data_IF_636904145525
#
_entry.id   IF_636904145525
#
_cell.length_a   1.000
_cell.length_b   1.000
_cell.length_c   1.000
_cell.angle_alpha   90.00
_cell.angle_beta   90.00
_cell.angle_gamma   90.00
#
_symmetry.space_group_name_H-M   'P 1'
#
loop_
_entity.id
_entity.type
_entity.pdbx_description
1 polymer ?
#
# COMPACT_ATOMS: atom_id res chain seq x y z
N UNK A 1 14.48 20.63 -9.05
CA UNK A 1 15.33 20.34 -8.21
C UNK A 1 15.61 21.41 -7.08
N UNK A 2 15.38 22.78 -7.58
CA UNK A 2 16.10 24.00 -6.86
C UNK A 2 14.64 24.39 -5.80
N UNK A 3 13.61 24.09 -6.30
CA UNK A 3 12.22 24.55 -5.48
C UNK A 3 12.27 23.20 -4.53
N UNK A 4 12.30 21.96 -4.44
CA UNK A 4 11.98 20.88 -3.45
C UNK A 4 13.13 20.45 -2.77
N UNK A 5 14.38 21.19 -2.77
CA UNK A 5 15.64 21.23 -1.59
C UNK A 5 15.38 22.44 -0.74
N UNK A 6 14.84 24.05 -1.75
CA UNK A 6 14.25 24.99 -0.63
C UNK A 6 13.36 24.88 0.16
N UNK A 7 12.62 23.98 0.02
CA UNK A 7 10.64 23.38 0.61
C UNK A 7 11.84 22.26 1.80
N UNK A 8 12.56 21.61 1.75
CA UNK A 8 12.86 20.70 2.50
C UNK A 8 14.06 21.07 3.72
N UNK A 9 14.45 21.84 3.36
CA UNK A 9 15.51 23.10 4.19
C UNK A 9 14.20 24.11 5.20
N UNK A 10 13.35 24.59 4.73
CA UNK A 10 12.58 25.20 5.20
C UNK A 10 11.79 24.73 5.94
N UNK A 11 11.55 23.05 5.56
CA UNK A 11 10.37 22.19 6.64
C UNK A 11 11.29 21.61 7.67
N UNK A 12 12.88 21.71 7.86
CA UNK A 12 13.78 21.39 8.45
C UNK A 12 13.69 22.58 9.83
N UNK A 13 14.03 23.86 9.38
CA UNK A 13 13.74 24.82 10.11
C UNK A 13 12.22 24.86 11.03
N UNK A 14 11.07 24.50 10.53
CA UNK A 14 10.27 23.93 11.30
C UNK A 14 10.33 22.99 12.53
N UNK A 15 10.80 21.65 11.51
CA UNK A 15 11.47 20.61 12.43
C UNK A 15 12.41 20.82 14.13
N UNK A 16 13.47 21.96 13.88
CA UNK A 16 13.73 22.70 14.58
C UNK A 16 12.87 23.39 15.77
N UNK A 17 12.48 24.26 15.56
CA UNK A 17 11.06 24.73 16.12
C UNK A 17 10.72 24.08 16.70
N UNK A 18 10.20 22.88 15.95
CA UNK A 18 9.14 22.22 17.05
C UNK A 18 9.88 21.14 18.38
N UNK A 19 11.35 21.05 18.06
CA UNK A 19 11.99 20.69 19.48
C UNK A 19 12.38 21.45 20.15
N UNK A 20 12.28 22.52 19.74
CA UNK A 20 12.47 23.91 20.66
C UNK A 20 11.14 24.18 21.92
N UNK A 21 10.03 24.47 20.65
CA UNK A 21 8.66 23.85 21.84
C UNK A 21 8.63 22.77 22.59
N UNK A 22 8.73 21.61 21.84
CA UNK A 22 8.55 20.58 23.09
C UNK A 22 9.35 20.70 23.94
N UNK A 23 10.98 20.58 24.22
CA UNK A 23 11.44 21.13 24.97
C UNK A 23 11.28 21.50 25.97
N UNK A 24 10.79 22.91 25.48
CA UNK A 24 9.77 23.75 26.78
C UNK A 24 8.70 23.36 27.25
N UNK A 25 8.03 22.46 26.66
CA UNK A 25 6.89 22.44 27.31
C UNK A 25 7.03 21.09 27.96
N UNK A 26 7.83 19.93 27.67
CA UNK A 26 8.48 18.81 28.17
C UNK A 26 9.37 19.16 29.45
N UNK A 27 9.93 20.06 29.74
CA UNK A 27 11.26 20.87 30.65
C UNK A 27 12.12 19.93 30.27
N UNK A 28 12.77 18.86 29.73
CA UNK A 28 14.20 18.34 29.06
C UNK A 28 13.58 16.82 28.84
N UNK A 29 12.56 16.89 29.38
CA UNK A 29 11.54 15.46 28.54
C UNK A 29 11.38 15.58 27.35
N UNK A 30 11.67 13.89 26.37
CA UNK A 30 11.61 13.71 25.65
C UNK A 30 10.21 13.64 24.95
N UNK A 31 9.73 14.61 24.21
CA UNK A 31 7.75 14.26 24.03
C UNK A 31 7.64 12.61 22.89
N UNK A 32 6.44 12.31 22.99
CA UNK A 32 6.30 11.26 22.56
C UNK A 32 4.50 11.16 21.68
N UNK A 33 4.89 10.73 20.28
CA UNK A 33 4.69 10.59 19.45
C UNK A 33 3.48 9.32 19.44
N UNK A 34 2.36 9.07 19.43
CA UNK A 34 1.68 7.79 18.76
C UNK A 34 1.17 7.94 17.22
N UNK A 35 1.32 6.72 16.45
CA UNK A 35 0.96 6.83 14.82
C UNK A 35 0.39 5.85 14.79
N UNK A 36 -0.90 5.56 14.16
CA UNK A 36 -1.53 4.45 13.82
C UNK A 36 -2.26 5.44 12.44
N UNK A 37 -1.88 3.98 11.53
CA UNK A 37 -1.84 4.15 9.76
C UNK A 37 -2.90 3.10 9.73
N UNK A 38 -4.58 3.18 8.98
CA UNK A 38 -5.14 2.73 8.63
C UNK A 38 -4.87 2.32 6.87
N UNK A 39 -4.79 1.29 6.60
CA UNK A 39 -5.06 1.38 4.82
C UNK A 39 -4.21 1.01 4.34
N UNK A 40 -3.67 1.12 2.94
CA UNK A 40 -2.41 0.60 2.59
C UNK A 40 -0.84 0.87 2.59
N UNK A 41 0.12 -0.23 1.83
CA UNK A 41 1.12 0.31 2.08
C UNK A 41 1.77 1.62 1.56
N UNK A 42 0.96 1.92 0.70
CA UNK A 42 1.38 3.65 0.40
C UNK A 42 1.25 4.54 1.65
N UNK A 43 0.02 3.94 2.28
CA UNK A 43 -0.33 4.98 4.13
C UNK A 43 0.97 4.29 4.99
N UNK A 44 1.50 3.43 4.79
CA UNK A 44 2.63 2.81 5.63
C UNK A 44 3.76 3.78 5.40
N UNK A 45 4.29 3.86 3.95
CA UNK A 45 5.27 4.71 3.82
C UNK A 45 5.01 6.41 4.11
N UNK A 46 3.74 6.73 3.64
CA UNK A 46 3.77 8.09 3.98
C UNK A 46 3.84 8.06 6.07
N UNK A 47 3.55 7.26 6.64
CA UNK A 47 3.43 7.11 8.12
C UNK A 47 5.26 7.13 8.55
N UNK A 48 6.05 6.52 7.54
CA UNK A 48 7.21 6.18 7.79
C UNK A 48 8.17 7.64 7.67
N UNK A 49 7.34 8.55 6.82
CA UNK A 49 8.39 9.96 6.45
C UNK A 49 7.84 10.84 7.87
N UNK A 50 6.51 10.60 8.28
CA UNK A 50 5.85 11.53 9.04
C UNK A 50 6.83 11.32 10.51
N UNK A 51 6.81 10.21 10.69
CA UNK A 51 8.22 9.52 11.65
C UNK A 51 9.35 10.17 11.45
N UNK A 52 10.12 9.78 11.01
CA UNK A 52 11.31 10.78 10.22
C UNK A 52 11.02 12.19 10.88
N UNK A 53 10.37 12.69 10.06
CA UNK A 53 10.18 14.27 10.45
C UNK A 53 9.95 14.30 11.91
N UNK A 54 9.04 13.38 12.54
CA UNK A 54 8.82 13.69 14.04
C UNK A 54 10.11 13.48 14.79
N UNK A 55 11.02 12.29 14.17
CA UNK A 55 12.22 11.73 15.26
C UNK A 55 13.25 12.95 14.95
N UNK A 56 13.10 13.43 13.78
CA UNK A 56 14.00 15.09 13.35
C UNK A 56 13.90 16.09 14.70
N UNK A 57 12.56 15.92 14.90
CA UNK A 57 11.64 16.74 15.70
C UNK A 57 12.22 16.46 17.58
N UNK A 58 12.51 15.69 17.49
CA UNK A 58 13.33 14.95 18.71
C UNK A 58 12.11 13.91 19.54
N UNK A 59 11.11 13.65 18.79
CA UNK A 59 10.30 12.86 19.22
C UNK A 59 10.44 11.22 19.46
N UNK A 60 10.44 10.66 20.27
CA UNK A 60 9.89 9.15 20.48
C UNK A 60 8.33 8.28 20.51
N UNK A 61 8.38 7.30 19.96
CA UNK A 61 6.70 6.27 19.96
C UNK A 61 6.68 5.27 20.76
N UNK A 62 5.40 5.73 20.99
CA UNK A 62 4.82 5.11 21.97
C UNK A 62 4.02 3.52 21.03
N UNK A 63 3.60 2.74 21.61
CA UNK A 63 2.68 1.19 20.83
C UNK A 63 1.10 1.86 21.61
N UNK A 64 1.30 2.97 22.52
CA UNK A 64 -0.51 2.84 22.77
C UNK A 64 -0.40 4.84 23.04
N UNK A 65 -1.90 5.20 22.86
CA UNK A 65 -1.87 6.72 23.19
C UNK A 65 -1.59 7.39 23.74
N UNK A 66 -2.07 6.79 25.33
CA UNK A 66 -1.95 7.07 26.26
C UNK A 66 -1.11 8.01 26.96
N UNK A 67 0.02 7.77 26.99
CA UNK A 67 1.33 8.80 27.27
C UNK A 67 2.01 9.53 26.07
N UNK A 68 0.79 9.90 25.04
CA UNK A 68 1.66 10.62 23.85
C UNK A 68 1.24 12.20 24.11
N UNK A 69 1.80 12.94 23.46
CA UNK A 69 1.83 14.20 23.29
C UNK A 69 1.62 14.32 21.88
N UNK A 70 2.18 13.63 20.99
CA UNK A 70 1.21 13.61 19.46
C UNK A 70 0.15 12.54 19.15
N UNK A 71 -0.94 12.37 18.35
CA UNK A 71 -1.49 11.40 18.31
C UNK A 71 -2.00 11.57 16.58
N UNK A 72 -1.24 11.29 15.71
CA UNK A 72 -1.51 11.07 14.74
C UNK A 72 -2.56 9.68 13.89
N UNK A 73 -3.43 9.46 13.24
CA UNK A 73 -4.29 8.87 11.98
C UNK A 73 -3.91 8.84 10.89
N UNK A 74 -3.08 8.35 10.24
CA UNK A 74 -3.31 8.08 8.64
C UNK A 74 -4.17 7.42 8.34
N UNK A 75 -5.11 7.96 7.29
CA UNK A 75 -6.43 7.67 7.18
C UNK A 75 -6.68 6.88 5.56
N UNK A 76 -7.20 6.46 5.29
CA UNK A 76 -7.36 5.70 3.68
C UNK A 76 -9.03 5.75 3.78
N UNK A 77 -9.25 6.46 2.27
CA UNK A 77 -10.19 6.77 1.22
C UNK A 77 -10.76 5.58 0.98
N UNK A 78 -9.83 4.50 0.43
CA UNK A 78 -10.27 2.97 -0.69
C UNK A 78 -11.30 2.08 0.16
N UNK A 79 -10.86 1.85 1.71
CA UNK A 79 -11.98 0.66 2.55
C UNK A 79 -12.94 1.77 3.12
N UNK A 80 -14.44 0.82 3.29
CA UNK A 80 -15.91 1.58 3.59
C UNK A 80 -15.66 1.45 4.92
N UNK A 81 -15.52 0.54 5.57
CA UNK A 81 -15.44 0.20 7.19
C UNK A 81 -14.01 0.73 7.59
N UNK A 82 -13.26 1.55 6.52
CA UNK A 82 -11.84 2.26 7.29
C UNK A 82 -12.88 3.82 8.06
N UNK A 83 -13.68 4.13 7.24
CA UNK A 83 -13.86 5.21 8.04
C UNK A 83 -14.41 5.20 9.45
N UNK A 84 -15.71 4.41 9.56
CA UNK A 84 -15.95 3.85 10.78
C UNK A 84 -15.32 3.46 12.05
N UNK A 85 -14.39 3.11 11.29
CA UNK A 85 -13.26 2.58 12.20
C UNK A 85 -12.68 4.02 12.98
N UNK A 86 -12.09 4.73 11.70
CA UNK A 86 -11.55 5.70 11.91
C UNK A 86 -12.78 6.67 13.22
N UNK A 87 -13.44 6.82 12.73
CA UNK A 87 -14.14 7.74 13.89
C UNK A 87 -14.50 7.31 14.96
N UNK A 88 -14.70 6.12 15.37
CA UNK A 88 -14.87 5.05 16.62
C UNK A 88 -13.43 5.57 17.22
N UNK A 89 -12.41 5.35 16.62
CA UNK A 89 -10.65 5.49 17.20
C UNK A 89 -11.05 7.22 17.48
N UNK A 90 -11.49 7.82 16.44
CA UNK A 90 -10.84 9.25 17.25
C UNK A 90 -12.03 9.56 18.14
N UNK A 91 -13.20 9.11 17.96
CA UNK A 91 -14.32 9.70 19.41
C UNK A 91 -13.79 8.98 20.91
N UNK A 92 -12.70 7.85 20.50
CA UNK A 92 -12.27 7.41 21.80
C UNK A 92 -11.16 8.13 22.66
N UNK A 93 -10.84 9.13 21.79
CA UNK A 93 -9.24 9.94 22.34
C UNK A 93 -10.09 11.41 23.31
N UNK A 94 -11.27 11.48 22.88
CA UNK A 94 -12.09 12.28 23.51
C UNK A 94 -11.72 12.35 24.64
N UNK A 95 -12.15 11.86 25.52
CA UNK A 95 -12.07 11.45 26.89
C UNK A 95 -10.13 11.74 27.54
N UNK A 96 -9.04 11.17 26.91
CA UNK A 96 -8.05 11.53 26.65
C UNK A 96 -7.96 12.84 26.45
N UNK A 97 -7.85 13.44 25.60
CA UNK A 97 -7.95 14.95 25.39
C UNK A 97 -8.60 16.04 26.44
N UNK A 98 -9.31 15.42 26.92
CA UNK A 98 -9.55 16.28 28.03
C UNK A 98 -9.22 15.87 29.57
N UNK A 99 -8.33 15.01 29.62
CA UNK A 99 -7.57 14.88 30.95
C UNK A 99 -6.00 15.56 30.58
N UNK A 100 -5.83 15.44 29.11
CA UNK A 100 -4.31 15.68 28.89
C UNK A 100 -4.55 16.89 27.50
N UNK A 101 -4.92 18.09 28.16
CA UNK A 101 -5.48 19.47 27.20
C UNK A 101 -4.13 19.66 26.12
N UNK A 102 -2.84 19.57 26.35
CA UNK A 102 -2.12 19.81 25.56
C UNK A 102 -1.73 18.86 24.61
N UNK A 103 -2.37 17.17 24.59
CA UNK A 103 -2.12 16.90 23.57
C UNK A 103 -2.48 16.89 22.21
N UNK A 104 -1.81 17.32 20.94
CA UNK A 104 -2.20 17.37 19.69
C UNK A 104 -2.78 16.34 18.84
N UNK A 105 -4.12 15.95 18.91
CA UNK A 105 -4.29 15.13 18.17
C UNK A 105 -4.50 15.66 16.41
N UNK A 106 -3.85 14.85 15.47
CA UNK A 106 -3.70 15.08 13.96
C UNK A 106 -4.73 14.11 13.40
N UNK A 107 -5.13 14.19 12.36
CA UNK A 107 -5.46 13.37 11.06
C UNK A 107 -5.26 13.67 9.52
N UNK A 108 -4.74 12.94 9.17
CA UNK A 108 -3.97 12.50 7.66
C UNK A 108 -4.69 11.60 7.00
N UNK A 109 -3.95 11.95 5.92
CA UNK A 109 -3.91 10.31 4.33
C UNK A 109 -5.38 10.53 3.93
N UNK A 110 -5.19 9.62 2.56
CA UNK A 110 -6.26 10.34 1.45
C UNK A 110 -7.76 10.46 1.89
N UNK A 111 -8.63 9.65 3.23
CA UNK A 111 -9.76 10.31 3.76
C UNK A 111 -9.61 11.60 3.97
N UNK A 112 -8.87 12.72 4.20
CA UNK A 112 -8.95 14.13 4.65
C UNK A 112 -8.78 15.03 3.41
N UNK A 113 -8.58 14.89 1.93
CA UNK A 113 -8.80 15.11 0.78
C UNK A 113 -10.19 15.07 0.53
N UNK A 114 -11.11 14.35 1.32
CA UNK A 114 -12.56 14.01 0.67
C UNK A 114 -13.12 15.40 1.64
N UNK A 115 -13.71 16.29 1.33
CA UNK A 115 -14.47 17.58 1.78
C UNK A 115 -15.28 17.35 2.67
N UNK A 116 -16.55 16.14 2.17
CA UNK A 116 -17.39 15.89 3.52
C UNK A 116 -16.81 15.11 4.84
N UNK A 117 -15.69 14.62 4.68
CA UNK A 117 -14.94 13.88 5.89
C UNK A 117 -14.51 14.84 6.35
N UNK A 118 -13.87 15.93 6.04
CA UNK A 118 -12.97 16.57 6.56
C UNK A 118 -13.65 17.61 7.63
N UNK A 119 -14.90 18.29 6.77
CA UNK A 119 -16.52 18.96 7.31
C UNK A 119 -16.81 18.39 8.27
N UNK A 120 -16.90 16.81 8.39
CA UNK A 120 -17.59 16.09 9.40
C UNK A 120 -16.74 15.55 10.93
N UNK A 121 -15.48 16.10 10.78
CA UNK A 121 -14.69 15.98 11.58
C UNK A 121 -14.30 17.84 12.03
N UNK A 122 -14.28 18.66 10.91
CA UNK A 122 -14.69 20.00 11.86
C UNK A 122 -15.78 20.02 12.84
N UNK A 123 -16.49 19.44 12.42
CA UNK A 123 -18.24 19.80 13.30
C UNK A 123 -18.36 18.87 14.05
N UNK A 124 -17.65 17.62 14.04
CA UNK A 124 -17.80 16.53 15.09
C UNK A 124 -16.87 15.95 16.16
N UNK A 125 -15.82 16.99 15.43
CA UNK A 125 -14.97 16.38 16.77
C UNK A 125 -13.86 17.79 17.03
N UNK A 126 -14.27 18.40 17.16
CA UNK A 126 -13.57 19.94 17.77
C UNK A 126 -12.15 19.62 18.52
N UNK A 127 -12.29 18.99 19.50
CA UNK A 127 -10.85 18.37 19.86
C UNK A 127 -9.78 17.72 19.13
N UNK A 128 -9.98 17.90 17.77
CA UNK A 128 -8.90 17.23 16.23
C UNK A 128 -8.40 18.79 16.35
N UNK A 129 -7.04 18.78 16.27
CA UNK A 129 -6.08 20.01 16.51
C UNK A 129 -5.44 20.23 15.18
N UNK A 130 -5.55 18.93 13.98
CA UNK A 130 -4.50 19.07 13.12
C UNK A 130 -5.46 18.22 11.76
N UNK A 131 -5.36 18.68 10.68
CA UNK A 131 -5.56 17.86 9.59
C UNK A 131 -4.97 17.82 8.61
N UNK A 132 -4.63 17.37 7.80
CA UNK A 132 -3.96 17.69 6.55
C UNK A 132 -4.09 16.22 5.20
N UNK A 133 -4.42 16.79 3.85
CA UNK A 133 -4.32 15.65 2.87
C UNK A 133 -3.13 15.05 2.88
N UNK A 134 -3.29 14.16 1.38
CA UNK A 134 -1.91 13.84 0.88
C UNK A 134 -0.71 14.83 0.50
N UNK A 135 -1.65 15.90 0.03
CA UNK A 135 -0.81 16.70 -1.27
C UNK A 135 -0.21 17.58 -0.19
N UNK A 136 -0.74 17.61 0.93
CA UNK A 136 0.13 18.68 2.13
C UNK A 136 1.22 17.54 3.30
N UNK A 137 1.33 16.58 2.87
CA UNK A 137 2.31 15.87 3.48
C UNK A 137 3.99 16.57 3.59
N UNK A 138 4.53 17.10 2.73
CA UNK A 138 5.48 17.62 2.97
C UNK A 138 5.75 18.70 3.75
N UNK A 139 4.16 19.49 3.80
CA UNK A 139 4.06 20.62 4.84
C UNK A 139 4.19 20.37 6.20
N UNK A 140 4.04 19.41 6.20
CA UNK A 140 3.49 18.68 7.97
C UNK A 140 4.58 19.02 8.95
N UNK A 141 5.57 19.89 9.08
CA UNK A 141 6.31 20.33 10.23
C UNK A 141 5.70 21.98 10.40
N UNK A 142 5.63 22.35 9.23
CA UNK A 142 5.07 23.67 9.10
C UNK A 142 3.82 23.78 10.07
N UNK A 143 2.99 23.04 9.25
CA UNK A 143 1.39 22.55 10.00
C UNK A 143 1.49 22.05 11.67
N UNK A 144 2.22 21.38 11.76
CA UNK A 144 2.24 21.16 12.74
C UNK A 144 3.14 22.38 14.12
N UNK A 145 4.18 23.19 13.90
CA UNK A 145 4.31 24.41 14.54
C UNK A 145 3.45 25.36 14.57
N UNK A 146 2.48 25.62 13.62
CA UNK A 146 0.98 26.47 13.63
C UNK A 146 0.52 26.13 14.46
N UNK A 147 -0.19 24.51 14.59
CA UNK A 147 -1.09 24.20 15.55
C UNK A 147 -0.59 23.84 16.75
N UNK A 148 0.67 23.89 16.93
CA UNK A 148 1.23 24.02 18.55
C UNK A 148 1.32 25.53 19.20
N UNK A 149 1.80 26.61 18.36
CA UNK A 149 1.96 27.74 18.16
C UNK A 149 0.72 28.72 19.03
N UNK A 150 -0.36 28.35 17.99
CA UNK A 150 -1.46 29.41 17.86
C UNK A 150 -2.70 28.83 18.76
N UNK A 151 -2.22 27.10 19.03
CA UNK A 151 -3.28 26.52 19.63
C UNK A 151 -5.19 26.25 18.88
N UNK A 152 -5.12 27.13 17.83
CA UNK A 152 -5.94 26.98 16.55
C UNK A 152 -5.74 25.74 16.01
N UNK A 153 -6.94 25.40 15.40
CA UNK A 153 -7.46 24.24 14.58
C UNK A 153 -6.20 24.31 13.25
N UNK A 154 -5.84 23.80 12.64
CA UNK A 154 -5.27 23.62 11.93
C UNK A 154 -5.75 22.86 10.56
N UNK A 155 -6.55 23.13 8.93
CA UNK A 155 -7.18 22.38 8.20
C UNK A 155 -6.81 22.59 6.83
N UNK A 156 -5.64 21.48 6.38
CA UNK A 156 -4.97 21.95 5.40
C UNK A 156 -5.38 20.67 4.06
N UNK A 157 -6.33 21.09 3.08
CA UNK A 157 -6.26 20.15 1.97
C UNK A 157 -6.02 20.47 0.28
N UNK A 158 -5.85 20.10 -0.63
CA UNK A 158 -5.89 20.09 -1.89
C UNK A 158 -5.23 21.15 -2.64
N UNK A 159 -3.98 21.35 -1.69
CA UNK A 159 -3.09 22.22 -2.73
C UNK A 159 -2.24 20.97 -3.27
N UNK A 160 -2.54 20.38 -4.92
CA UNK A 160 -2.53 19.71 -5.89
C UNK A 160 -1.34 20.61 -6.37
N UNK A 161 0.47 20.99 -5.98
CA UNK A 161 1.10 21.55 -7.28
C UNK A 161 1.64 20.60 -8.47
N UNK A 162 0.90 18.96 -7.88
CA UNK A 162 1.47 18.31 -9.53
C UNK A 162 2.99 18.34 -8.94
N UNK A 163 3.83 18.65 -8.01
CA UNK A 163 5.11 18.26 -7.91
C UNK A 163 5.30 17.19 -6.49
N UNK A 164 6.67 16.66 -6.57
CA UNK A 164 7.48 16.10 -5.65
C UNK A 164 8.57 16.53 -5.13
N UNK A 165 8.58 16.06 -3.64
CA UNK A 165 9.14 16.62 -3.01
C UNK A 165 10.38 15.85 -2.33
N UNK A 166 11.45 15.68 -2.24
CA UNK A 166 12.35 15.41 -2.08
C UNK A 166 13.42 15.52 -1.03
N UNK A 167 14.23 14.56 -0.33
CA UNK A 167 14.75 15.09 1.05
C UNK A 167 14.64 15.23 2.10
N UNK A 168 13.57 14.66 2.34
CA UNK A 168 12.77 14.20 4.36
C UNK A 168 13.42 12.85 4.26
N UNK A 169 13.75 13.03 5.97
CA UNK A 169 13.52 11.61 6.57
C UNK A 169 12.43 11.08 6.36
N UNK A 170 12.96 9.52 6.75
CA UNK A 170 12.11 8.25 6.86
C UNK A 170 12.79 7.61 7.82
N UNK A 171 11.88 7.45 8.63
CA UNK A 171 12.28 6.00 9.66
C UNK A 171 11.20 5.16 9.49
N UNK A 172 11.54 3.91 8.83
CA UNK A 172 10.94 2.85 8.67
C UNK A 172 10.35 1.97 9.83
N UNK A 173 9.73 1.74 9.75
CA UNK A 173 8.93 0.43 11.13
C UNK A 173 9.71 -0.89 10.45
N UNK A 174 9.84 -1.19 9.36
CA UNK A 174 10.52 -2.60 9.32
C UNK A 174 11.89 -2.61 9.25
N UNK A 175 12.61 -3.89 9.69
CA UNK A 175 13.94 -4.47 10.27
C UNK A 175 14.47 -5.21 8.58
N UNK A 176 13.94 -5.51 7.95
CA UNK A 176 14.09 -6.78 6.99
C UNK A 176 13.28 -6.71 5.51
N UNK A 177 12.03 -5.79 5.76
CA UNK A 177 10.95 -5.44 4.73
C UNK A 177 10.85 -3.99 4.74
N UNK A 178 10.71 -3.04 3.51
CA UNK A 178 10.69 -1.83 3.19
C UNK A 178 10.02 -1.59 1.99
N UNK A 179 9.21 -0.77 2.26
CA UNK A 179 8.31 0.14 1.30
C UNK A 179 9.34 1.14 0.74
N UNK A 180 8.98 0.97 -1.13
CA UNK A 180 9.97 2.06 -1.59
C UNK A 180 8.78 2.72 -2.46
N UNK A 181 8.18 4.24 -2.66
CA UNK A 181 7.38 4.61 -3.29
C UNK A 181 8.34 4.92 -4.68
N UNK A 182 7.81 4.72 -5.52
CA UNK A 182 8.30 5.06 -6.90
C UNK A 182 7.40 6.09 -7.32
N UNK A 183 6.24 6.78 -7.31
CA UNK A 183 5.32 7.20 -7.78
C UNK A 183 4.28 7.44 -6.98
N UNK A 184 3.45 8.76 -7.19
CA UNK A 184 2.28 9.09 -6.70
C UNK A 184 0.89 9.27 -7.94
N UNK A 185 -0.01 9.37 -6.86
CA UNK A 185 -1.15 9.61 -8.13
C UNK A 185 -1.45 8.45 -9.03
N UNK A 186 -2.45 8.56 -9.89
CA UNK A 186 -2.99 7.96 -11.28
C UNK A 186 -3.57 8.69 -12.43
N UNK A 187 -3.45 8.49 -13.38
CA UNK A 187 -4.30 8.86 -15.07
C UNK A 187 -5.19 7.94 -15.54
N UNK A 188 -5.69 6.68 -14.82
CA UNK A 188 -6.21 5.75 -15.45
C UNK A 188 -7.71 6.39 -14.92
N UNK A 189 -8.40 6.94 -14.09
CA UNK A 189 -9.68 7.38 -13.45
C UNK A 189 -10.26 6.26 -13.98
N UNK A 190 -10.13 5.43 -13.34
CA UNK A 190 -11.38 3.97 -13.43
C UNK A 190 -12.46 4.67 -12.75
N UNK A 191 -13.51 4.34 -13.26
CA UNK A 191 -15.14 5.46 -12.74
C UNK A 191 -15.36 4.19 -11.11
N UNK A 192 -14.68 3.54 -10.61
CA UNK A 192 -15.53 2.76 -9.05
C UNK A 192 -14.12 3.75 -8.23
N UNK A 193 -13.35 4.43 -9.02
CA UNK A 193 -11.82 4.50 -8.03
C UNK A 193 -11.25 6.00 -7.70
N UNK A 194 -11.41 6.14 -6.20
CA UNK A 194 -11.37 7.33 -5.77
C UNK A 194 -9.77 8.22 -5.88
N UNK A 195 -9.07 6.85 -6.19
CA UNK A 195 -7.58 7.52 -6.01
C UNK A 195 -6.66 8.84 -6.95
N UNK A 196 -7.84 9.24 -8.24
CA UNK A 196 -7.03 10.76 -9.00
C UNK A 196 -7.82 11.37 -7.91
N UNK A 197 -8.54 11.30 -7.32
CA UNK A 197 -9.21 12.68 -6.32
C UNK A 197 -8.52 12.95 -5.23
N UNK A 198 -7.87 11.83 -4.45
CA UNK A 198 -7.05 12.14 -3.38
C UNK A 198 -5.95 11.97 -3.23
N UNK A 199 -5.44 12.03 -4.73
CA UNK A 199 -4.06 11.64 -4.51
C UNK A 199 -3.25 12.34 -5.96
N UNK A 200 -4.15 12.68 -6.81
CA UNK A 200 -3.97 13.88 -7.64
C UNK A 200 -3.52 12.56 -8.58
N UNK A 201 -2.71 13.60 -10.33
CA UNK A 201 -2.44 13.02 -11.63
C UNK A 201 -1.15 12.55 -11.25
N UNK A 202 -0.62 11.38 -11.63
CA UNK A 202 0.40 10.50 -11.97
C UNK A 202 1.85 11.59 -11.68
N UNK A 203 2.61 11.23 -10.82
CA UNK A 203 4.00 11.95 -10.85
C UNK A 203 5.06 10.46 -10.21
N UNK A 204 6.27 10.70 -10.96
CA UNK A 204 7.17 9.43 -10.72
C UNK A 204 8.28 10.21 -10.22
N UNK A 205 8.87 9.64 -9.44
CA UNK A 205 10.45 10.02 -8.67
C UNK A 205 11.55 9.98 -9.73
N UNK A 206 12.09 10.48 -9.27
CA UNK A 206 13.72 10.60 -10.12
C UNK A 206 13.81 8.85 -10.13
N UNK A 207 14.96 8.83 -11.30
CA UNK A 207 15.01 7.12 -11.21
C UNK A 207 16.47 7.14 -10.14
N UNK A 208 17.68 8.09 -10.20
CA UNK A 208 19.02 7.88 -9.46
C UNK A 208 18.09 8.08 -7.93
N UNK A 209 17.29 9.01 -7.07
CA UNK A 209 16.80 8.86 -6.14
C UNK A 209 16.33 7.60 -5.76
N UNK A 210 15.64 6.82 -6.11
CA UNK A 210 14.90 5.57 -6.12
C UNK A 210 15.88 4.45 -6.11
N UNK A 211 16.90 4.73 -6.84
CA UNK A 211 18.08 3.35 -6.97
C UNK A 211 18.99 3.52 -5.80
N UNK A 212 19.54 4.82 -5.44
CA UNK A 212 20.00 5.26 -4.33
C UNK A 212 19.55 4.79 -3.00
N UNK A 213 18.14 4.72 -3.09
CA UNK A 213 17.67 4.44 -1.90
C UNK A 213 17.25 3.18 -1.30
N UNK A 214 17.13 2.72 -2.83
CA UNK A 214 17.16 1.01 -2.61
C UNK A 214 18.64 0.61 -2.32
N UNK A 215 19.59 1.23 -2.75
CA UNK A 215 20.86 0.84 -2.32
C UNK A 215 21.31 0.85 -1.07
N UNK A 216 20.75 1.92 -0.35
CA UNK A 216 20.91 2.29 0.87
C UNK A 216 20.21 1.56 2.28
N UNK A 217 18.86 0.82 1.77
CA UNK A 217 18.06 -0.28 2.13
C UNK A 217 18.63 -1.35 2.18
N UNK A 218 19.32 -2.16 1.13
CA UNK A 218 20.11 -3.40 1.15
C UNK A 218 21.42 -3.60 1.70
N UNK A 219 22.30 -2.15 1.56
CA UNK A 219 23.28 -2.07 2.72
C UNK A 219 22.55 -1.98 3.94
N UNK A 220 21.74 -1.21 4.16
CA UNK A 220 20.66 -1.85 5.87
C UNK A 220 20.39 -3.39 6.29
N UNK A 221 20.60 -4.04 5.30
CA UNK A 221 20.00 -5.69 5.69
C UNK A 221 18.69 -5.61 5.61
N UNK A 222 17.86 -5.05 4.79
CA UNK A 222 16.30 -5.14 3.87
C UNK A 222 16.50 -5.89 3.29
N UNK A 223 15.48 -7.17 3.13
CA UNK A 223 15.43 -8.79 2.01
C UNK A 223 14.66 -8.54 1.39
N UNK A 224 13.44 -7.51 1.88
CA UNK A 224 12.18 -8.18 0.95
C UNK A 224 11.81 -6.08 0.70
N UNK A 225 12.31 -5.72 -0.71
CA UNK A 225 12.10 -4.28 -1.22
C UNK A 225 10.77 -4.38 -1.94
N UNK A 226 9.62 -3.45 -1.99
CA UNK A 226 8.43 -3.29 -2.33
C UNK A 226 8.34 -2.08 -2.80
N UNK A 227 8.32 -1.97 -4.14
CA UNK A 227 8.33 -0.56 -5.13
C UNK A 227 6.74 -0.65 -4.82
N UNK A 228 6.61 0.85 -4.85
CA UNK A 228 5.10 1.33 -4.65
C UNK A 228 4.89 2.09 -5.64
N UNK A 229 3.15 2.17 -5.75
CA UNK A 229 2.38 3.45 -6.76
C UNK A 229 1.10 2.86 -7.19
N UNK A 230 0.33 3.67 -7.68
CA UNK A 230 -0.71 3.97 -8.06
C UNK A 230 -1.15 2.99 -8.88
N UNK A 231 0.05 2.87 -10.02
CA UNK A 231 0.04 2.09 -11.47
C UNK A 231 1.72 2.17 -11.51
N UNK A 232 2.23 1.29 -10.93
CA UNK A 232 3.93 0.72 -10.77
C UNK A 232 4.16 1.09 -12.24
N UNK A 233 3.40 0.35 -13.18
CA UNK A 233 3.69 0.59 -14.91
C UNK A 233 3.75 1.24 -15.46
N UNK A 234 3.61 2.09 -15.12
CA UNK A 234 3.15 3.66 -15.99
C UNK A 234 4.36 4.47 -15.68
N UNK A 235 5.47 3.84 -14.62
CA UNK A 235 6.53 4.87 -13.91
C UNK A 235 7.42 5.14 -15.25
N UNK A 236 7.89 6.45 -14.86
CA UNK A 236 8.84 7.38 -15.61
C UNK A 236 7.93 8.37 -16.99
N UNK A 237 6.61 8.18 -16.95
CA UNK A 237 5.87 9.34 -17.47
C UNK A 237 5.97 10.27 -16.94
N UNK A 238 6.61 11.86 -17.54
CA UNK A 238 6.59 13.17 -17.24
C UNK A 238 7.98 13.48 -16.61
N UNK A 239 8.77 12.19 -16.63
CA UNK A 239 10.37 12.27 -16.05
C UNK A 239 10.93 12.96 -17.63
N UNK A 240 12.29 14.06 -17.35
CA UNK A 240 12.67 14.52 -18.26
C UNK A 240 13.65 13.46 -18.63
N UNK A 241 14.54 12.41 -18.11
CA UNK A 241 14.73 10.96 -18.80
C UNK A 241 13.55 10.17 -19.00
N UNK A 242 14.09 9.52 -20.34
CA UNK A 242 13.11 8.98 -21.23
C UNK A 242 13.33 7.09 -20.63
N UNK A 243 12.66 6.98 -19.49
CA UNK A 243 13.31 5.94 -18.43
C UNK A 243 11.90 5.15 -18.89
N UNK A 244 11.83 3.70 -18.16
CA UNK A 244 10.37 3.43 -17.89
C UNK A 244 10.56 2.27 -16.29
N UNK A 245 9.22 1.66 -16.26
CA UNK A 245 9.45 0.67 -14.99
C UNK A 245 10.55 -0.41 -15.38
N UNK A 246 10.14 -0.95 -16.51
CA UNK A 246 11.12 -2.04 -16.83
C UNK A 246 12.56 -1.94 -16.49
N UNK A 247 13.03 -0.15 -16.98
CA UNK A 247 14.54 -0.18 -16.58
C UNK A 247 14.61 0.41 -15.38
N UNK A 248 13.77 1.20 -14.85
CA UNK A 248 14.04 0.95 -12.97
C UNK A 248 14.23 -0.21 -12.33
N UNK A 249 13.54 -1.55 -12.76
CA UNK A 249 13.70 -2.52 -12.23
C UNK A 249 14.48 -2.98 -12.51
N UNK A 250 15.43 -3.66 -13.51
CA UNK A 250 16.95 -4.05 -13.96
C UNK A 250 18.03 -2.96 -13.37
N UNK A 251 17.82 -1.62 -13.05
CA UNK A 251 18.51 -0.78 -12.30
C UNK A 251 18.85 -1.12 -10.63
N UNK A 252 17.65 -1.66 -10.06
CA UNK A 252 17.51 -2.06 -9.04
C UNK A 252 17.59 -3.41 -8.90
N UNK A 253 17.02 -5.00 -9.80
CA UNK A 253 17.59 -5.80 -9.51
C UNK A 253 19.44 -5.80 -10.08
N UNK A 254 20.15 -5.08 -10.16
CA UNK A 254 21.29 -5.03 -10.44
C UNK A 254 21.87 -4.68 -8.82
N UNK A 255 21.46 -4.27 -8.33
CA UNK A 255 22.31 -3.83 -6.73
C UNK A 255 22.78 -5.34 -6.07
N UNK A 256 24.01 -5.96 -5.72
CA UNK A 256 24.29 -6.77 -5.49
C UNK A 256 23.98 -6.71 -3.70
N UNK A 257 23.39 -7.99 -3.25
CA UNK A 257 22.76 -8.35 -1.88
C UNK A 257 21.97 -9.69 -2.09
N UNK A 258 21.68 -10.17 -1.29
CA UNK A 258 20.70 -11.18 -0.96
C UNK A 258 19.12 -10.15 -0.75
N UNK A 259 18.03 -10.16 -1.44
CA UNK A 259 17.39 -9.45 -1.45
C UNK A 259 15.82 -9.89 -2.60
N UNK A 260 14.84 -9.95 -1.84
CA UNK A 260 13.57 -9.75 -3.26
C UNK A 260 13.02 -8.38 -3.52
N UNK A 261 12.71 -8.31 -4.45
CA UNK A 261 12.40 -7.22 -5.18
C UNK A 261 10.86 -7.24 -5.67
N UNK A 262 10.30 -6.77 -5.02
CA UNK A 262 8.67 -6.84 -5.11
C UNK A 262 8.30 -5.35 -5.95
N UNK A 263 6.96 -5.47 -6.57
CA UNK A 263 5.86 -4.24 -6.89
C UNK A 263 4.69 -4.48 -6.68
N UNK A 264 4.15 -4.15 -6.61
CA UNK A 264 2.46 -3.85 -6.30
C UNK A 264 1.93 -3.07 -6.88
N UNK A 265 0.55 -3.36 -7.49
CA UNK A 265 -0.48 -2.13 -8.07
C UNK A 265 -0.05 -2.05 -9.68
N UNK A 266 -0.11 -2.85 -10.37
CA UNK A 266 -0.64 -3.10 -11.89
C UNK A 266 -1.63 -2.68 -12.12
N UNK A 267 -1.56 -2.40 -13.61
CA UNK A 267 -2.65 -1.88 -14.62
C UNK A 267 -2.04 -2.68 -15.90
N UNK A 268 -3.34 -3.65 -16.37
CA UNK A 268 -3.19 -4.34 -17.84
C UNK A 268 -2.88 -4.02 -18.95
N UNK A 269 -3.41 -2.68 -19.16
CA UNK A 269 -3.20 -1.49 -20.22
C UNK A 269 -1.68 -1.53 -20.27
N UNK A 270 -0.97 -1.06 -19.45
CA UNK A 270 0.85 -0.54 -19.02
C UNK A 270 1.40 -1.85 -18.76
N UNK A 271 0.99 -3.31 -18.92
CA UNK A 271 2.09 -4.40 -18.57
C UNK A 271 2.33 -4.79 -20.47
N UNK A 272 3.76 -4.26 -20.86
CA UNK A 272 4.68 -4.96 -21.53
C UNK A 272 4.84 -5.90 -21.12
N UNK A 273 5.52 -6.57 -22.65
CA UNK A 273 6.14 -7.66 -23.05
C UNK A 273 7.69 -7.34 -22.38
N UNK A 274 7.96 -6.34 -22.60
CA UNK A 274 9.33 -5.97 -21.36
C UNK A 274 9.37 -5.78 -20.17
N UNK A 275 8.31 -5.82 -19.54
CA UNK A 275 8.17 -6.10 -17.78
C UNK A 275 8.40 -7.70 -17.72
N UNK A 276 7.18 -8.22 -18.28
CA UNK A 276 7.56 -9.73 -18.32
C UNK A 276 8.58 -10.36 -18.61
N UNK A 277 9.54 -9.76 -19.64
CA UNK A 277 10.76 -10.41 -20.39
C UNK A 277 11.93 -9.73 -18.54
N UNK A 278 11.81 -8.54 -18.10
CA UNK A 278 12.57 -8.29 -17.11
C UNK A 278 12.53 -8.74 -15.56
N UNK A 279 11.12 -9.05 -15.72
CA UNK A 279 10.40 -10.16 -14.51
C UNK A 279 11.09 -11.58 -14.87
N UNK A 280 11.06 -11.97 -15.57
CA UNK A 280 12.09 -13.59 -15.91
C UNK A 280 13.64 -13.65 -15.82
N UNK A 281 14.02 -12.59 -16.43
CA UNK A 281 15.36 -12.37 -16.59
C UNK A 281 15.98 -11.82 -14.85
N UNK A 282 15.41 -11.42 -14.04
CA UNK A 282 15.74 -10.73 -12.92
C UNK A 282 16.05 -11.99 -11.78
N UNK A 283 17.27 -11.61 -10.91
CA UNK A 283 17.61 -11.98 -9.91
C UNK A 283 17.29 -12.07 -8.84
N UNK A 284 16.70 -10.65 -8.17
CA UNK A 284 15.89 -10.21 -6.89
C UNK A 284 15.00 -10.07 -7.43
N UNK A 285 14.39 -10.06 -8.98
CA UNK A 285 12.47 -9.70 -8.60
C UNK A 285 12.01 -10.89 -8.94
N UNK A 286 11.07 -10.79 -7.73
CA UNK A 286 10.48 -11.54 -7.30
C UNK A 286 9.42 -12.30 -8.39
N UNK A 287 8.78 -13.68 -7.98
CA UNK A 287 8.19 -14.29 -9.53
C UNK A 287 6.70 -14.39 -9.83
N UNK A 288 6.54 -13.14 -8.95
CA UNK A 288 5.07 -12.60 -8.49
C UNK A 288 4.49 -11.52 -9.21
N UNK A 289 3.51 -11.73 -9.84
CA UNK A 289 2.85 -10.71 -10.74
C UNK A 289 1.64 -10.33 -10.35
N UNK A 290 1.22 -8.93 -9.42
CA UNK A 290 -0.08 -8.83 -9.24
C UNK A 290 -0.71 -7.69 -10.38
N UNK A 291 -1.84 -8.51 -11.03
CA UNK A 291 -2.52 -7.83 -12.21
C UNK A 291 -3.77 -7.53 -12.04
N UNK A 292 -4.12 -6.77 -11.38
CA UNK A 292 -5.66 -6.42 -11.41
C UNK A 292 -6.80 -6.76 -12.54
N UNK A 293 -7.47 -7.19 -12.88
CA UNK A 293 -8.11 -7.29 -14.00
C UNK A 293 -9.81 -6.66 -13.66
N UNK A 294 -10.13 -7.03 -12.40
CA UNK A 294 -11.22 -6.64 -12.09
C UNK A 294 -12.67 -7.01 -12.20
N UNK A 295 -12.51 -7.52 -13.76
CA UNK A 295 -13.98 -8.35 -14.27
C UNK A 295 -13.34 -9.18 -15.32
N UNK A 296 -14.25 -10.09 -16.21
CA UNK A 296 -14.08 -10.78 -16.98
C UNK A 296 -15.32 -10.25 -18.46
N UNK A 297 -16.13 -9.63 -18.06
CA UNK A 297 -16.80 -9.11 -19.26
C UNK A 297 -16.08 -7.78 -19.74
N UNK A 298 -16.39 -7.92 -21.00
CA UNK A 298 -15.80 -6.41 -22.28
C UNK A 298 -17.01 -5.21 -21.64
N UNK A 299 -18.04 -5.67 -21.37
CA UNK A 299 -18.90 -4.62 -21.59
C UNK A 299 -18.93 -4.14 -20.08
N UNK A 300 -18.59 -4.89 -18.60
CA UNK A 300 -18.11 -4.69 -17.53
C UNK A 300 -17.23 -3.55 -17.38
N UNK A 301 -15.96 -4.11 -17.78
CA UNK A 301 -14.46 -3.43 -18.33
C UNK A 301 -14.79 -1.95 -19.00
N UNK A 302 -15.60 -1.59 -19.97
CA UNK A 302 -15.66 -0.31 -20.41
C UNK A 302 -16.21 0.17 -19.78
N UNK A 303 -17.53 0.03 -18.87
CA UNK A 303 -17.86 0.54 -17.93
C UNK A 303 -17.27 1.48 -16.71
N UNK A 304 -16.40 0.17 -16.64
CA UNK A 304 -15.25 0.71 -15.39
C UNK A 304 -14.13 1.53 -15.66
N UNK A 305 -14.26 1.80 -17.15
CA UNK A 305 -13.39 2.49 -18.04
C UNK A 305 -12.07 1.64 -17.95
N UNK A 306 -12.02 0.65 -18.40
CA UNK A 306 -10.41 0.02 -17.72
C UNK A 306 -9.68 0.01 -19.55
N UNK A 307 -8.84 0.28 -19.89
CA UNK A 307 -8.86 0.54 -21.31
C UNK A 307 -7.82 -0.60 -22.02
N UNK A 308 -8.71 -1.70 -21.60
CA UNK A 308 -8.21 -3.53 -22.10
C UNK A 308 -9.61 -4.11 -22.27
N UNK A 309 -9.25 -5.50 -22.75
CA UNK A 309 -10.48 -6.37 -23.03
C UNK A 309 -9.88 -7.23 -22.44
N UNK A 310 -10.52 -8.68 -22.47
CA UNK A 310 -10.37 -9.51 -21.70
C UNK A 310 -9.43 -10.62 -22.42
N UNK A 311 -9.10 -10.36 -24.36
CA UNK A 311 -8.41 -11.24 -24.95
C UNK A 311 -6.87 -10.59 -24.96
N UNK A 312 -6.79 -9.06 -24.44
CA UNK A 312 -5.68 -8.21 -24.22
C UNK A 312 -5.01 -9.02 -22.94
N UNK A 313 -6.10 -8.86 -22.01
CA UNK A 313 -5.79 -9.46 -20.59
C UNK A 313 -4.81 -10.76 -20.71
N UNK A 314 -5.97 -12.23 -21.60
CA UNK A 314 -5.33 -13.02 -21.88
C UNK A 314 -4.16 -13.52 -22.56
N UNK A 315 -3.47 -12.51 -23.55
CA UNK A 315 -2.47 -12.62 -24.02
C UNK A 315 -1.41 -12.23 -23.57
N UNK A 316 -1.43 -11.16 -22.60
CA UNK A 316 -0.89 -11.00 -21.36
C UNK A 316 -0.05 -11.85 -20.33
N UNK A 317 -1.10 -12.61 -20.11
CA UNK A 317 -1.00 -13.90 -18.71
C UNK A 317 -0.34 -14.79 -19.20
N UNK A 318 -1.11 -15.09 -20.90
CA UNK A 318 -0.12 -16.25 -21.16
C UNK A 318 1.31 -16.46 -21.89
N UNK A 319 2.16 -14.92 -21.96
CA UNK A 319 3.20 -14.36 -22.33
C UNK A 319 3.80 -14.57 -20.71
N UNK A 320 3.23 -13.94 -20.00
CA UNK A 320 3.88 -14.33 -18.86
C UNK A 320 3.93 -15.50 -18.37
N UNK A 321 2.82 -16.69 -18.32
CA UNK A 321 3.04 -17.73 -18.07
C UNK A 321 4.38 -18.62 -18.80
N UNK A 322 4.36 -18.14 -20.47
CA UNK A 322 5.37 -18.96 -21.03
C UNK A 322 6.67 -18.74 -20.55
N UNK A 323 7.05 -17.31 -20.36
CA UNK A 323 8.31 -16.86 -19.80
C UNK A 323 8.72 -16.55 -18.45
N UNK A 324 7.87 -16.63 -17.79
CA UNK A 324 8.13 -17.01 -15.99
C UNK A 324 8.15 -18.02 -15.32
N UNK A 325 9.19 -19.00 -15.20
CA UNK A 325 9.00 -20.31 -14.55
C UNK A 325 8.63 -20.13 -13.25
N UNK A 326 7.72 -20.67 -12.52
CA UNK A 326 7.31 -20.76 -11.13
C UNK A 326 6.41 -19.19 -11.13
N UNK A 327 6.18 -18.46 -11.76
CA UNK A 327 4.92 -17.56 -11.42
C UNK A 327 3.55 -17.38 -10.86
N UNK A 328 3.61 -16.90 -9.69
CA UNK A 328 2.43 -16.31 -8.62
C UNK A 328 1.86 -15.51 -9.52
N UNK A 329 0.41 -15.44 -9.64
CA UNK A 329 -0.14 -14.56 -10.48
C UNK A 329 -1.64 -14.05 -9.08
N UNK A 330 -1.60 -12.84 -8.85
CA UNK A 330 -2.53 -12.00 -8.21
C UNK A 330 -3.56 -11.13 -8.64
N UNK A 331 -4.84 -10.69 -8.30
CA UNK A 331 -5.61 -10.00 -9.50
C UNK A 331 -6.34 -9.46 -7.80
N UNK A 332 -7.27 -8.17 -8.26
CA UNK A 332 -7.88 -7.94 -7.55
C UNK A 332 -9.75 -7.73 -8.43
N UNK A 333 -10.51 -8.38 -7.90
CA UNK A 333 -11.99 -8.89 -8.32
C UNK A 333 -13.24 -7.61 -7.75
N UNK A 334 -13.97 -7.02 -8.92
CA UNK A 334 -15.27 -6.30 -8.15
C UNK A 334 -16.35 -6.99 -8.57
N UNK A 335 -17.23 -7.60 -7.41
CA UNK A 335 -18.06 -8.42 -7.60
C UNK A 335 -19.49 -7.25 -7.92
N UNK A 336 -20.72 -7.12 -8.26
CA UNK A 336 -21.96 -6.93 -8.71
C UNK A 336 -21.70 -5.04 -8.91
N UNK A 337 -20.66 -4.60 -9.76
CA UNK A 337 -20.17 -3.17 -10.19
C UNK A 337 -21.55 -3.13 -11.16
N UNK A 338 -22.39 -1.50 -10.50
CA UNK A 338 -23.53 -0.94 -11.06
C UNK A 338 -23.83 -1.86 -13.25
N UNK A 339 -24.79 -2.17 -12.69
CA UNK A 339 -25.21 -2.82 -14.07
C UNK A 339 -24.77 -3.90 -14.83
N UNK A 340 -23.73 -5.04 -13.88
CA UNK A 340 -23.26 -5.84 -14.31
C UNK A 340 -24.88 -7.13 -13.87
N UNK A 341 -24.61 -7.86 -15.15
CA UNK A 341 -25.27 -8.93 -14.93
C UNK A 341 -24.65 -10.24 -14.53
N UNK A 342 -25.53 -11.36 -14.34
CA UNK A 342 -25.51 -12.45 -13.80
C UNK A 342 -24.65 -13.24 -15.29
N UNK A 343 -25.19 -13.28 -16.77
CA UNK A 343 -24.34 -13.19 -17.59
C UNK A 343 -22.75 -13.22 -17.70
N UNK A 344 -22.49 -10.91 -16.80
CA UNK A 344 -21.80 -10.76 -17.05
C UNK A 344 -20.15 -11.41 -16.01
N UNK A 345 -20.91 -11.92 -14.70
CA UNK A 345 -20.42 -12.67 -13.99
C UNK A 345 -19.45 -13.86 -14.04
N UNK A 346 -20.27 -14.69 -14.65
CA UNK A 346 -20.04 -15.83 -15.39
C UNK A 346 -18.52 -16.12 -16.01
N UNK A 347 -18.53 -14.32 -17.00
CA UNK A 347 -17.39 -14.16 -17.64
C UNK A 347 -15.93 -14.06 -16.80
N UNK A 348 -16.25 -13.19 -15.70
CA UNK A 348 -15.41 -13.35 -14.53
C UNK A 348 -15.25 -14.60 -14.18
N UNK A 349 -16.04 -15.88 -13.58
CA UNK A 349 -15.87 -17.10 -13.26
C UNK A 349 -14.32 -17.75 -14.34
N UNK A 350 -15.11 -17.50 -15.97
CA UNK A 350 -14.79 -18.19 -16.59
C UNK A 350 -13.61 -17.41 -16.76
N UNK A 351 -13.04 -16.21 -16.97
CA UNK A 351 -11.91 -16.13 -16.93
C UNK A 351 -10.62 -16.52 -15.27
N UNK A 352 -11.45 -16.56 -14.34
CA UNK A 352 -10.50 -17.09 -13.08
C UNK A 352 -10.06 -18.66 -13.38
N UNK A 353 -10.87 -19.60 -13.49
CA UNK A 353 -10.70 -20.86 -14.50
C UNK A 353 -9.59 -21.24 -15.06
N UNK A 354 -9.64 -20.13 -15.83
CA UNK A 354 -8.31 -20.15 -17.37
C UNK A 354 -7.65 -19.83 -16.72
N UNK A 355 -6.76 -18.96 -16.21
CA UNK A 355 -6.29 -18.16 -15.43
C UNK A 355 -5.31 -19.20 -14.14
N UNK A 356 -6.41 -19.61 -13.42
CA UNK A 356 -5.80 -20.61 -12.34
C UNK A 356 -4.72 -19.04 -11.63
N UNK A 357 -5.67 -18.02 -10.44
CA UNK A 357 -5.23 -17.37 -10.11
C UNK A 357 -4.42 -18.14 -8.86
N UNK A 358 -3.23 -17.96 -8.28
CA UNK A 358 -2.54 -18.44 -7.41
C UNK A 358 -3.63 -17.75 -5.66
N UNK A 359 -3.92 -16.38 -5.98
CA UNK A 359 -4.46 -15.70 -4.82
C UNK A 359 -5.60 -14.63 -5.60
N UNK A 360 -6.74 -14.27 -5.18
CA UNK A 360 -7.58 -12.90 -5.45
C UNK A 360 -7.95 -11.91 -4.19
N UNK A 361 -7.91 -10.67 -4.53
CA UNK A 361 -8.41 -10.14 -3.49
C UNK A 361 -9.87 -9.54 -4.01
N UNK A 362 -10.81 -9.77 -3.53
CA UNK A 362 -12.26 -10.13 -3.92
C UNK A 362 -12.97 -9.07 -3.11
N UNK A 363 -13.85 -8.18 -3.90
CA UNK A 363 -15.06 -6.88 -2.91
C UNK A 363 -15.84 -7.22 -4.01
N UNK A 364 -17.09 -6.80 -2.96
CA UNK A 364 -18.14 -6.31 -3.38
C UNK A 364 -18.53 -5.03 -3.59
N UNK A 365 -18.73 -4.43 -5.04
CA UNK A 365 -18.56 -3.13 -5.07
C UNK A 365 -19.17 -2.67 -3.92
N UNK A 366 -18.70 -1.14 -3.47
CA UNK A 366 -19.36 -0.43 -2.79
C UNK A 366 -18.86 1.51 -3.67
N UNK A 367 -19.93 2.03 -3.42
CA UNK A 367 -20.08 3.32 -4.04
C UNK A 367 -18.82 4.35 -3.34
N UNK A 368 -17.96 5.21 -4.09
CA UNK A 368 -17.10 5.94 -3.66
C UNK A 368 -17.64 7.33 -3.71
N UNK A 369 -17.89 8.27 -2.67
CA UNK A 369 -18.20 9.62 -2.75
C UNK A 369 -17.30 10.56 -3.64
N UNK A 370 -17.97 10.61 -4.74
CA UNK A 370 -17.17 11.88 -6.33
C UNK A 370 -16.65 10.71 -7.33
N UNK A 371 -16.78 9.70 -7.18
CA UNK A 371 -16.43 8.92 -8.10
C UNK A 371 -17.99 8.44 -9.22
N UNK A 372 -17.25 8.55 -10.55
CA UNK A 372 -18.51 8.29 -11.46
C UNK A 372 -19.65 6.90 -11.36
N UNK A 373 -18.58 5.76 -10.82
CA UNK A 373 -19.43 5.15 -10.81
C UNK A 373 -20.58 4.94 -9.47
N UNK A 374 -20.06 5.67 -8.26
CA UNK A 374 -21.43 6.37 -7.44
C UNK A 374 -22.46 7.02 -8.12
N UNK A 375 -22.93 7.42 -8.64
CA UNK A 375 -23.67 8.14 -9.58
C UNK A 375 -24.32 7.00 -10.57
N UNK A 376 -23.83 5.99 -11.15
CA UNK A 376 -24.63 4.97 -11.03
C UNK A 376 -26.06 4.47 -10.95
N UNK A 377 -26.73 3.98 -11.80
CA UNK A 377 -28.19 3.10 -11.15
C UNK A 377 -27.40 1.67 -10.99
N UNK A 378 -27.81 1.07 -9.85
CA UNK A 378 -27.12 -0.08 -9.38
C UNK A 378 -28.38 -0.95 -8.52
N UNK A 379 -29.23 -1.25 -9.86
CA UNK A 379 -30.20 -2.09 -9.64
C UNK A 379 -30.24 -3.63 -8.91
N UNK A 380 -28.77 -3.75 -8.72
CA UNK A 380 -28.57 -5.40 -8.22
C UNK A 380 -28.89 -5.25 -6.95
N UNK A 381 -29.76 -6.76 -6.27
CA UNK A 381 -29.99 -6.75 -4.49
C UNK A 381 -28.76 -6.65 -4.10
N UNK A 382 -28.67 -6.45 -2.64
CA UNK A 382 -26.81 -6.53 -1.62
C UNK A 382 -27.10 -8.26 -1.73
N UNK A 383 -28.37 -9.14 -1.64
CA UNK A 383 -28.57 -10.65 -1.32
C UNK A 383 -27.70 -11.32 -2.47
N UNK A 384 -27.61 -10.38 -4.27
CA UNK A 384 -27.75 -11.10 -4.93
C UNK A 384 -26.11 -11.24 -5.25
N UNK A 385 -25.61 -10.12 -4.92
CA UNK A 385 -24.06 -9.93 -4.83
C UNK A 385 -23.65 -10.68 -4.05
N UNK A 386 -24.06 -11.12 -2.71
CA UNK A 386 -23.72 -11.69 -1.62
C UNK A 386 -23.33 -13.28 -2.18
N UNK A 387 -24.29 -13.75 -3.40
CA UNK A 387 -24.56 -15.22 -3.86
C UNK A 387 -23.44 -15.01 -4.71
N UNK A 388 -23.55 -14.27 -5.41
CA UNK A 388 -22.28 -14.40 -6.35
C UNK A 388 -20.70 -14.04 -5.73
N UNK A 389 -20.64 -13.40 -5.08
CA UNK A 389 -19.24 -13.19 -4.25
C UNK A 389 -18.94 -14.71 -3.07
N UNK A 390 -19.81 -15.40 -2.81
CA UNK A 390 -19.94 -16.55 -2.53
C UNK A 390 -19.19 -17.50 -3.54
N UNK A 391 -19.74 -17.56 -4.29
CA UNK A 391 -19.55 -18.34 -5.81
C UNK A 391 -18.23 -18.14 -6.22
N UNK A 392 -17.83 -17.01 -6.26
CA UNK A 392 -16.28 -16.79 -6.51
C UNK A 392 -15.44 -17.07 -5.86
N UNK A 393 -16.15 -16.95 -3.97
CA UNK A 393 -14.85 -17.31 -3.23
C UNK A 393 -14.67 -18.98 -3.67
N UNK A 394 -15.69 -19.90 -3.59
CA UNK A 394 -15.69 -20.84 -3.96
C UNK A 394 -14.70 -21.73 -4.96
N UNK A 395 -14.79 -21.24 -5.86
CA UNK A 395 -14.48 -21.24 -7.41
C UNK A 395 -12.84 -20.84 -7.05
N UNK A 396 -11.94 -19.63 -6.26
CA UNK A 396 -11.25 -19.54 -5.83
C UNK A 396 -10.65 -20.49 -4.78
N UNK A 397 -10.71 -21.15 -3.81
CA UNK A 397 -10.91 -21.59 -3.16
C UNK A 397 -10.36 -22.84 -3.65
N UNK A 398 -11.15 -23.47 -4.59
CA UNK A 398 -10.82 -25.10 -5.04
C UNK A 398 -9.27 -24.85 -5.82
N UNK A 399 -9.18 -23.71 -6.59
CA UNK A 399 -7.86 -23.04 -7.57
C UNK A 399 -6.90 -23.21 -6.79
N UNK A 400 -6.64 -22.69 -5.81
CA UNK A 400 -5.75 -22.20 -5.10
C UNK A 400 -5.42 -23.46 -3.81
N UNK A 401 -6.22 -24.42 -3.69
CA UNK A 401 -6.29 -25.74 -3.35
C UNK A 401 -5.13 -26.36 -3.88
N UNK A 402 -5.27 -26.45 -5.30
CA UNK A 402 -4.94 -27.24 -6.66
C UNK A 402 -3.63 -26.88 -6.57
N UNK A 403 -3.82 -25.69 -6.70
CA UNK A 403 -1.91 -24.66 -6.94
C UNK A 403 -0.78 -25.16 -5.38
N UNK A 404 -1.31 -25.10 -4.45
CA UNK A 404 -0.64 -24.93 -3.25
C UNK A 404 -0.94 -26.78 -2.93
N UNK A 405 -1.11 -27.70 -3.43
CA UNK A 405 -1.40 -28.77 -3.51
C UNK A 405 0.12 -29.76 -4.74
N UNK A 406 0.46 -28.75 -5.85
CA UNK A 406 1.54 -28.97 -6.49
C UNK A 406 2.81 -28.39 -6.24
N UNK A 407 2.89 -27.69 -4.90
CA UNK A 407 4.17 -27.18 -4.37
C UNK A 407 4.41 -28.69 -3.53
N UNK A 408 3.96 -29.26 -3.41
CA UNK A 408 4.35 -30.59 -2.25
C UNK A 408 5.14 -31.33 -2.60
N UNK A 409 6.20 -31.46 -1.64
CA UNK A 409 7.46 -31.94 -2.53
C UNK A 409 8.77 -30.96 -3.30
N UNK A 410 8.35 -29.64 -3.15
CA UNK A 410 9.36 -28.92 -3.99
C UNK A 410 9.99 -28.19 -2.70
N UNK A 411 11.32 -28.01 -2.70
CA UNK A 411 11.94 -27.14 -2.20
C UNK A 411 11.96 -25.62 -2.71
N UNK A 412 11.61 -24.41 -1.18
CA UNK A 412 11.22 -23.19 -1.85
C UNK A 412 12.16 -22.33 -1.29
N UNK A 413 12.77 -21.64 -1.32
CA UNK A 413 13.29 -20.39 -0.65
C UNK A 413 12.11 -19.22 0.01
N UNK A 414 12.37 -19.11 1.17
CA UNK A 414 11.15 -18.73 2.11
C UNK A 414 11.58 -17.80 2.98
N UNK A 415 11.92 -16.32 2.68
CA UNK A 415 11.80 -15.27 3.91
C UNK A 415 10.83 -15.50 5.07
N UNK A 416 11.80 -15.79 6.30
CA UNK A 416 11.06 -15.63 7.54
C UNK A 416 10.64 -14.63 7.88
N UNK A 417 9.28 -14.77 8.23
CA UNK A 417 9.06 -12.95 8.51
C UNK A 417 8.34 -12.60 9.78
N UNK A 418 8.08 -13.78 10.86
CA UNK A 418 7.11 -13.81 12.19
C UNK A 418 7.12 -15.42 12.83
N UNK A 419 6.60 -15.06 13.94
CA UNK A 419 6.68 -16.35 14.74
C UNK A 419 4.32 -16.52 14.61
N UNK A 420 3.72 -17.38 14.64
CA UNK A 420 2.41 -17.20 14.60
C UNK A 420 2.38 -17.30 16.41
N UNK A 421 1.28 -16.42 16.83
CA UNK A 421 1.14 -16.35 18.25
C UNK A 421 0.50 -17.58 19.01
N UNK A 422 0.07 -18.00 18.24
CA UNK A 422 -1.51 -19.31 18.47
C UNK A 422 -0.44 -20.76 18.56
N UNK A 423 0.11 -21.35 17.07
CA UNK A 423 0.80 -22.42 17.21
C UNK A 423 2.58 -22.38 17.44
N UNK A 424 3.10 -21.28 17.61
CA UNK A 424 4.58 -20.93 18.05
C UNK A 424 5.05 -21.47 16.55
N UNK A 425 4.61 -21.58 15.49
CA UNK A 425 5.48 -22.34 14.83
C UNK A 425 6.30 -20.64 13.84
N UNK A 426 6.81 -21.04 13.47
CA UNK A 426 7.48 -19.89 12.28
C UNK A 426 6.47 -19.61 10.46
N UNK A 427 6.22 -18.37 10.73
CA UNK A 427 5.69 -17.64 8.89
C UNK A 427 6.43 -16.83 8.48
N UNK A 428 6.51 -17.51 6.97
CA UNK A 428 7.17 -16.77 6.03
C UNK A 428 6.62 -16.55 4.75
N UNK A 429 7.09 -16.65 3.99
CA UNK A 429 6.64 -16.51 2.41
C UNK A 429 7.89 -16.65 1.27
N UNK A 430 7.12 -17.35 0.01
CA UNK A 430 8.18 -17.68 -0.89
C UNK A 430 8.04 -16.48 -1.55
N UNK A 431 9.26 -16.43 -2.93
CA UNK A 431 9.27 -15.79 -3.79
C UNK A 431 7.71 -15.04 -4.36
N UNK A 432 6.94 -16.30 -4.60
CA UNK A 432 5.31 -16.05 -4.77
C UNK A 432 4.51 -15.95 -4.08
N UNK A 433 4.92 -15.50 -2.78
CA UNK A 433 4.27 -14.45 -1.96
C UNK A 433 2.90 -15.40 -1.28
N UNK A 434 3.85 -17.02 -1.41
CA UNK A 434 2.71 -17.48 -0.73
C UNK A 434 3.12 -17.89 0.90
N UNK A 435 1.96 -17.55 1.90
CA UNK A 435 2.82 -18.34 2.70
C UNK A 435 3.17 -19.64 3.39
N UNK A 436 4.09 -19.82 3.62
CA UNK A 436 4.87 -20.83 4.41
C UNK A 436 5.04 -20.65 5.87
N UNK A 437 4.30 -22.19 6.86
CA UNK A 437 4.54 -22.05 8.02
C UNK A 437 5.62 -23.39 8.38
N UNK A 438 6.29 -23.17 9.45
CA UNK A 438 7.00 -23.83 9.75
C UNK A 438 7.94 -24.42 10.96
N UNK A 439 8.53 -25.30 11.68
CA UNK A 439 9.03 -25.66 12.83
C UNK A 439 10.31 -24.75 13.02
N UNK A 440 10.57 -23.94 13.88
CA UNK A 440 12.17 -23.97 14.08
C UNK A 440 12.68 -22.22 14.86
N UNK A 441 13.97 -22.18 15.07
CA UNK A 441 14.16 -21.16 16.05
C UNK A 441 13.31 -19.57 15.35
N UNK A 442 13.44 -19.01 16.35
CA UNK A 442 13.04 -17.45 16.32
C UNK A 442 14.46 -16.25 15.57
N UNK A 443 15.37 -17.07 15.82
CA UNK A 443 16.73 -16.65 15.48
C UNK A 443 16.65 -16.68 13.71
N UNK A 444 15.90 -17.29 12.93
CA UNK A 444 15.35 -17.34 11.14
C UNK A 444 14.91 -16.11 10.98
N UNK A 445 14.53 -14.95 12.18
CA UNK A 445 13.42 -14.44 11.22
C UNK A 445 13.88 -13.36 10.77
N UNK A 446 13.70 -12.37 9.61
CA UNK A 446 14.66 -11.89 8.83
C UNK A 446 15.82 -12.29 8.24
N UNK A 447 15.52 -13.94 7.77
CA UNK A 447 16.26 -14.38 6.89
C UNK A 447 15.41 -15.42 5.93
N UNK A 448 16.52 -15.59 4.69
CA UNK A 448 16.00 -16.70 3.82
C UNK A 448 16.52 -17.92 4.46
N UNK A 449 15.65 -18.72 4.23
CA UNK A 449 15.46 -20.49 4.65
C UNK A 449 15.09 -20.93 3.06
N UNK A 450 16.11 -22.30 3.26
CA UNK A 450 15.03 -23.28 2.19
C UNK A 450 14.37 -24.03 3.25
N UNK A 451 13.19 -24.25 1.99
CA UNK A 451 12.47 -25.01 2.85
C UNK A 451 11.54 -26.14 2.04
N UNK A 452 11.43 -27.31 2.47
CA UNK A 452 10.99 -28.40 1.55
C UNK A 452 9.47 -28.59 1.98
N UNK A 453 8.55 -27.92 1.33
CA UNK A 453 6.68 -28.28 1.04
C UNK A 453 6.50 -29.41 1.53
N UNK A 454 6.16 -29.53 2.52
CA UNK A 454 5.67 -31.15 2.90
C UNK A 454 4.03 -31.65 2.99
N UNK A 455 3.14 -30.51 3.28
CA UNK A 455 1.70 -30.63 2.94
C UNK A 455 1.13 -28.91 2.78
N UNK A 456 -0.24 -28.91 2.11
CA UNK A 456 -1.09 -27.51 1.46
C UNK A 456 -1.77 -27.71 2.44
N UNK A 457 -2.83 -26.35 2.48
CA UNK A 457 -3.88 -26.49 3.53
C UNK A 457 -4.44 -24.56 2.44
N UNK A 458 -5.05 -25.12 1.92
CA UNK A 458 -5.70 -24.01 0.99
C UNK A 458 -5.09 -23.59 0.25
N UNK A 459 -4.68 -21.79 1.49
CA UNK A 459 -4.24 -20.85 1.34
C UNK A 459 -2.20 -20.78 1.27
N UNK A 460 -2.00 -21.72 2.23
CA UNK A 460 -0.80 -21.91 3.59
C UNK A 460 -0.39 -23.37 2.97
N UNK A 461 1.41 -23.18 2.91
CA UNK A 461 1.74 -24.52 2.65
C UNK A 461 2.19 -24.51 4.38
N UNK A 462 3.09 -25.69 4.41
CA UNK A 462 3.79 -26.80 5.51
C UNK A 462 4.96 -26.89 5.03
N UNK A 463 6.38 -26.72 5.49
CA UNK A 463 7.47 -27.24 5.24
C UNK A 463 8.19 -27.77 6.10
N UNK A 464 9.64 -27.93 6.26
CA UNK A 464 10.59 -28.23 6.96
C UNK A 464 11.70 -27.42 6.69
N UNK A 465 12.96 -27.37 7.37
CA UNK A 465 13.88 -26.53 6.75
C UNK A 465 14.90 -27.73 6.08
N UNK A 466 15.47 -27.50 5.13
CA UNK A 466 16.82 -27.95 4.27
C UNK A 466 17.85 -28.08 5.25
N UNK A 467 18.37 -28.91 5.36
CA UNK A 467 19.72 -29.12 6.64
C UNK A 467 20.47 -28.87 5.68
#
# INVERSE_FOLDING_TARGET
MPDSQKISEKQSEYMNLIAEIMDIRKRGEKPVAYIRTYGCQQNVADSEKIKGMLEQSGFEFADEPDNADFILFNTCAVREHAEDRVFGNVGALKNLKRKHPQILIALCGCMMEQEHVANRIYKSFPFVGLVFGTHSLHHFPELMYNALLDGKRVFERGNDDNQLYEGFPVKRDGTFKGWLPIMYGCNNFCTYCVVPYVRGRERSREKNIIVSEAKNMIESGYKDITLLGQNVNSYGKGLSENVNFSQLLREVDSIDGDYWLRFMTSHPKDCSKELIDTIAAGTHISKHLHLPFQCGSNRVLKAMNRHYDRKKYLEIINYAKEKIDGLSLTSDIIVGFPGETYEDFKETLSLIREVEFTSLFTFIFSPRVGTPAAKMDDPIPAEEKSKWFRELLDVQEEIAAKRCSSMVGKTEKVLIESENDKSGELCGRTSGNIIVELEGSKDCIGTFQNVKITKARNWILKGELVK
#
